data_IF_500425166094
#
_entry.id   IF_500425166094
#
_cell.length_a   1.000
_cell.length_b   1.000
_cell.length_c   1.000
_cell.angle_alpha   90.00
_cell.angle_beta   90.00
_cell.angle_gamma   90.00
#
_symmetry.space_group_name_H-M   'P 1'
#
loop_
_entity.id
_entity.type
_entity.pdbx_description
1 polymer ?
#
# COMPACT_ATOMS: atom_id res chain seq x y z
N UNK A 1 9.00 -11.70 2.26
CA UNK A 1 8.88 -10.47 2.47
C UNK A 1 7.24 -10.26 1.72
N UNK A 2 6.74 -11.57 1.29
CA UNK A 2 4.99 -11.46 0.82
C UNK A 2 4.64 -11.02 2.13
N UNK A 3 4.13 -11.55 3.13
CA UNK A 3 3.89 -11.14 4.22
C UNK A 3 3.81 -10.15 4.75
N UNK A 4 4.97 -9.49 4.72
CA UNK A 4 4.96 -8.09 4.77
C UNK A 4 4.38 -6.96 3.90
N UNK A 5 4.50 -7.42 3.10
CA UNK A 5 3.34 -6.38 2.02
C UNK A 5 2.34 -6.33 2.42
N UNK A 6 1.55 -7.90 2.76
CA UNK A 6 0.51 -8.27 3.22
C UNK A 6 -0.40 -7.07 4.32
N UNK A 7 1.23 -6.87 5.42
CA UNK A 7 0.90 -6.35 6.60
C UNK A 7 0.76 -4.46 6.38
N UNK A 8 1.37 -4.49 5.58
CA UNK A 8 1.90 -2.69 5.18
C UNK A 8 0.25 -2.54 4.67
N UNK A 9 -0.32 -3.28 3.78
CA UNK A 9 -1.30 -2.79 3.50
C UNK A 9 -2.67 -2.87 4.23
N UNK A 10 -2.35 -3.75 5.13
CA UNK A 10 -3.20 -3.85 6.45
C UNK A 10 -3.12 -2.80 7.26
N UNK A 11 -1.98 -2.57 7.03
CA UNK A 11 -1.70 -1.09 8.34
C UNK A 11 -2.41 0.16 7.41
N UNK A 12 -1.97 0.55 6.35
CA UNK A 12 -2.35 1.48 5.60
C UNK A 12 -4.20 1.79 5.54
N UNK A 13 -4.78 0.44 4.99
CA UNK A 13 -6.34 0.26 4.84
C UNK A 13 -7.12 -0.22 5.88
N UNK A 14 -6.20 -0.39 7.24
CA UNK A 14 -6.87 -1.04 8.27
C UNK A 14 -8.14 -1.92 7.83
N UNK A 15 -8.08 -2.40 7.42
CA UNK A 15 -9.02 -3.53 6.27
C UNK A 15 -7.96 -5.08 6.86
N UNK A 16 -8.96 -5.93 6.69
CA UNK A 16 -8.83 -7.39 6.79
C UNK A 16 -8.31 -7.69 5.32
N UNK A 17 -7.63 -8.56 4.84
CA UNK A 17 -7.06 -8.81 3.66
C UNK A 17 -8.26 -9.80 3.43
N UNK A 18 -8.46 -10.23 2.35
CA UNK A 18 -9.57 -11.39 1.36
C UNK A 18 -10.78 -11.58 2.16
N UNK A 19 -11.26 -9.93 3.08
CA UNK A 19 -12.52 -10.31 3.39
C UNK A 19 -13.85 -11.20 3.04
N UNK A 20 -13.93 -10.98 1.33
CA UNK A 20 -15.27 -11.90 1.07
C UNK A 20 -14.45 -13.41 0.43
N UNK A 21 -13.34 -14.08 0.78
CA UNK A 21 -12.77 -15.57 0.88
C UNK A 21 -13.97 -15.94 1.86
N UNK A 22 -14.66 -17.30 1.45
CA UNK A 22 -15.34 -17.77 2.41
C UNK A 22 -14.53 -18.93 2.92
N UNK A 23 -13.44 -19.43 2.57
CA UNK A 23 -12.48 -20.74 2.54
C UNK A 23 -10.91 -20.52 2.31
N UNK A 24 -10.31 -20.82 3.16
CA UNK A 24 -8.96 -21.37 2.84
C UNK A 24 -8.66 -21.81 1.36
N UNK A 25 -8.96 -23.02 0.84
CA UNK A 25 -9.12 -23.22 -0.70
C UNK A 25 -9.44 -22.38 -1.88
N UNK A 26 -10.42 -21.36 -1.55
CA UNK A 26 -10.46 -19.98 -2.17
C UNK A 26 -9.56 -19.09 -2.06
N UNK A 27 -9.28 -18.89 -0.96
CA UNK A 27 -7.95 -17.42 -0.63
C UNK A 27 -6.60 -18.01 -1.49
N UNK A 28 -6.15 -19.41 -1.25
CA UNK A 28 -5.14 -20.45 -1.65
C UNK A 28 -5.24 -19.78 -3.87
N UNK A 29 -6.70 -19.95 -4.09
CA UNK A 29 -6.72 -20.33 -5.25
C UNK A 29 -6.59 -19.28 -5.48
N UNK A 30 -7.11 -17.74 -5.17
CA UNK A 30 -7.22 -16.61 -5.76
C UNK A 30 -5.40 -15.82 -5.68
N UNK A 31 -4.83 -16.37 -4.67
CA UNK A 31 -3.63 -15.87 -4.45
C UNK A 31 -2.93 -16.76 -5.37
N UNK A 32 -2.78 -17.61 -5.87
CA UNK A 32 -2.34 -18.49 -6.64
C UNK A 32 -2.38 -18.38 -8.47
N UNK A 33 -3.82 -17.68 -8.39
CA UNK A 33 -4.25 -16.91 -9.92
C UNK A 33 -3.06 -15.32 -9.90
N UNK A 34 -3.06 -14.96 -8.84
CA UNK A 34 -2.17 -13.56 -8.71
C UNK A 34 -3.04 -12.44 -8.19
N UNK A 35 -4.29 -12.99 -7.87
CA UNK A 35 -5.36 -11.94 -6.70
C UNK A 35 -4.59 -11.17 -5.50
N UNK A 36 -4.98 -9.92 -5.39
CA UNK A 36 -4.19 -9.21 -4.26
C UNK A 36 -5.42 -8.23 -3.91
N UNK A 37 -5.25 -7.98 -2.56
CA UNK A 37 -6.02 -7.10 -2.04
C UNK A 37 -6.08 -5.41 -2.81
N UNK A 38 -7.13 -5.01 -2.85
CA UNK A 38 -6.85 -3.93 -3.92
C UNK A 38 -6.14 -2.63 -3.23
N UNK A 39 -5.03 -2.21 -4.13
CA UNK A 39 -4.45 -1.14 -4.02
C UNK A 39 -4.72 0.46 -4.25
N UNK A 40 -5.79 1.28 -4.24
CA UNK A 40 -6.18 2.16 -4.50
C UNK A 40 -5.35 3.37 -4.48
N UNK A 41 -4.42 4.01 -5.10
CA UNK A 41 -3.53 4.79 -5.43
C UNK A 41 -4.57 6.69 -5.88
N UNK A 42 -4.31 6.96 -4.86
CA UNK A 42 -4.83 8.98 -5.14
C UNK A 42 -4.93 9.16 -6.35
N UNK A 43 -3.76 9.21 -7.42
CA UNK A 43 -3.60 9.62 -8.58
C UNK A 43 -3.97 8.48 -9.75
N UNK A 44 -5.30 7.66 -9.76
CA UNK A 44 -5.24 7.23 -10.88
C UNK A 44 -6.78 7.67 -11.24
N UNK A 45 -7.33 8.70 -10.75
CA UNK A 45 -8.85 9.55 -9.99
C UNK A 45 -8.75 10.80 -10.44
N UNK A 46 -8.40 11.64 -10.96
CA UNK A 46 -8.78 12.63 -11.33
C UNK A 46 -9.88 13.28 -12.39
N UNK A 47 -10.60 11.82 -12.94
CA UNK A 47 -11.28 11.90 -13.83
C UNK A 47 -12.85 10.53 -13.53
N UNK A 48 -12.78 10.59 -12.08
CA UNK A 48 -14.29 10.23 -11.66
C UNK A 48 -15.07 10.97 -10.53
N UNK A 49 -16.20 11.26 -10.49
CA UNK A 49 -17.42 12.26 -10.33
C UNK A 49 -17.15 11.91 -8.42
N UNK A 50 -16.87 10.60 -7.88
CA UNK A 50 -16.55 10.49 -6.44
C UNK A 50 -15.29 9.93 -6.28
N UNK A 51 -14.55 10.91 -5.22
CA UNK A 51 -13.63 9.76 -5.30
C UNK A 51 -13.35 8.54 -4.11
N UNK A 52 -12.99 7.50 -4.60
CA UNK A 52 -13.26 6.55 -3.43
C UNK A 52 -12.62 6.36 -2.09
N UNK A 53 -12.79 5.44 -1.47
CA UNK A 53 -12.62 5.91 0.26
C UNK A 53 -11.16 5.84 0.43
N UNK A 54 -10.17 5.48 -0.21
CA UNK A 54 -8.85 5.51 -0.07
C UNK A 54 -7.92 6.62 -0.16
N UNK A 55 -8.63 7.92 -0.66
CA UNK A 55 -8.17 9.14 -0.54
C UNK A 55 -8.26 9.64 0.77
N UNK A 56 -8.91 9.23 1.88
CA UNK A 56 -9.30 9.91 3.59
C UNK A 56 -8.22 8.85 4.18
N UNK A 57 -7.46 7.51 3.65
CA UNK A 57 -6.71 7.19 4.96
C UNK A 57 -5.09 7.68 5.03
N UNK A 58 -4.94 8.84 4.36
CA UNK A 58 -3.56 9.60 4.13
C UNK A 58 -3.92 10.79 4.87
N UNK A 59 -3.40 11.27 5.53
CA UNK A 59 -3.49 13.02 6.52
C UNK A 59 -3.49 13.87 5.40
N UNK A 60 -4.44 14.59 5.17
CA UNK A 60 -4.40 15.84 4.48
C UNK A 60 -3.21 16.42 4.59
N UNK A 61 -2.49 17.13 3.12
CA UNK A 61 -1.38 17.55 2.78
C UNK A 61 -0.18 16.52 2.98
N UNK A 62 -0.28 15.38 2.89
CA UNK A 62 1.01 14.66 2.47
C UNK A 62 0.96 14.78 0.87
N UNK A 63 2.63 14.85 0.31
CA UNK A 63 2.89 14.91 -0.88
C UNK A 63 2.71 13.51 -1.46
N UNK A 64 1.95 13.33 -2.38
CA UNK A 64 1.21 12.55 -3.34
C UNK A 64 2.16 11.45 -3.48
N UNK A 65 3.79 11.91 -3.98
CA UNK A 65 5.08 10.84 -3.76
C UNK A 65 5.04 9.82 -2.96
N UNK A 66 4.69 10.40 -1.44
CA UNK A 66 4.73 9.63 -0.21
C UNK A 66 3.52 8.27 -0.54
N UNK A 67 2.06 8.85 -0.95
CA UNK A 67 1.51 7.66 -1.01
C UNK A 67 1.94 6.77 -1.88
N UNK A 68 1.99 6.83 -3.36
CA UNK A 68 2.28 6.24 -4.66
C UNK A 68 3.65 5.72 -4.50
N UNK A 69 4.77 5.81 -3.49
CA UNK A 69 5.90 5.22 -3.11
C UNK A 69 5.74 3.95 -2.36
N UNK A 70 4.64 4.27 -1.05
CA UNK A 70 4.44 3.10 -0.41
C UNK A 70 3.06 2.13 -1.37
N UNK A 71 2.95 2.54 -1.63
CA UNK A 71 2.00 1.35 -2.75
C UNK A 71 2.78 0.58 -3.54
N UNK A 72 3.92 1.33 -4.18
CA UNK A 72 4.91 0.62 -4.66
C UNK A 72 5.66 -0.55 -3.87
N UNK A 73 5.91 -0.34 -2.56
CA UNK A 73 6.49 -1.24 -1.99
C UNK A 73 5.63 -1.95 -1.67
N UNK A 74 4.44 -2.02 -1.37
CA UNK A 74 3.33 -2.77 -1.09
C UNK A 74 3.49 -3.96 -2.15
N UNK A 75 3.60 -3.16 -3.16
CA UNK A 75 3.12 -4.03 -4.50
C UNK A 75 4.46 -4.94 -4.95
N UNK A 76 5.17 -4.17 -4.68
CA UNK A 76 6.91 -4.96 -4.99
C UNK A 76 6.73 -6.18 -3.65
N UNK A 77 6.30 -6.18 -2.61
CA UNK A 77 6.45 -6.87 -1.56
C UNK A 77 5.94 -8.56 -1.62
N UNK A 78 4.75 -8.35 -2.39
CA UNK A 78 3.97 -9.20 -2.42
C UNK A 78 3.84 -9.46 -4.32
N UNK A 79 4.71 -9.57 -4.84
CA UNK A 79 4.49 -9.28 -5.99
C UNK A 79 4.49 -11.00 -6.72
N UNK A 80 4.14 -11.28 -7.55
CA UNK A 80 3.59 -12.46 -8.16
C UNK A 80 4.53 -13.48 -8.02
N UNK A 81 5.67 -13.33 -9.04
CA UNK A 81 6.94 -13.95 -9.00
C UNK A 81 7.56 -13.82 -7.84
N UNK A 82 8.05 -15.00 -7.07
CA UNK A 82 9.33 -14.30 -5.92
C UNK A 82 9.71 -14.09 -6.01
N UNK A 83 11.00 -14.14 -7.62
CA UNK A 83 12.25 -13.59 -7.39
C UNK A 83 12.25 -11.52 -8.06
N UNK A 84 11.23 -11.44 -8.50
CA UNK A 84 10.93 -9.71 -8.80
C UNK A 84 10.41 -9.32 -7.09
N UNK A 85 10.34 -10.05 -5.94
CA UNK A 85 10.35 -9.33 -4.68
C UNK A 85 11.76 -9.03 -4.37
N UNK A 86 11.45 -7.47 -3.24
CA UNK A 86 12.98 -7.33 -2.78
C UNK A 86 13.25 -8.16 -1.75
N UNK A 87 14.49 -8.06 -1.13
CA UNK A 87 14.89 -8.38 0.17
C UNK A 87 14.70 -7.97 1.17
N UNK A 88 14.55 -7.71 2.15
CA UNK A 88 13.69 -7.48 3.68
C UNK A 88 14.88 -5.69 3.68
N UNK A 89 15.70 -5.84 3.25
CA UNK A 89 16.95 -4.58 3.52
C UNK A 89 16.59 -3.55 2.52
N UNK A 90 16.34 -4.06 1.22
CA UNK A 90 15.68 -3.20 0.73
C UNK A 90 14.54 -2.80 0.59
N UNK A 91 13.20 -3.38 0.97
CA UNK A 91 12.11 -3.67 1.92
C UNK A 91 12.43 -2.19 2.94
N UNK A 92 13.23 -2.79 4.02
CA UNK A 92 12.99 -1.61 5.12
C UNK A 92 14.06 0.01 4.76
N UNK A 93 14.54 -0.24 3.98
CA UNK A 93 15.41 0.99 3.30
C UNK A 93 14.97 1.85 2.58
N UNK A 94 14.04 1.47 1.42
CA UNK A 94 12.28 2.00 0.94
C UNK A 94 11.77 2.70 1.90
N UNK A 95 11.23 1.41 2.81
CA UNK A 95 9.86 2.62 3.81
C UNK A 95 10.82 3.46 4.91
N UNK A 96 12.29 3.37 5.18
CA UNK A 96 12.76 4.40 6.02
C UNK A 96 12.76 5.61 5.35
N UNK A 97 12.93 5.45 4.04
CA UNK A 97 13.00 7.27 2.80
C UNK A 97 11.67 7.45 2.93
N UNK A 98 10.66 6.71 2.65
CA UNK A 98 9.28 7.39 2.75
C UNK A 98 8.68 7.47 4.05
N UNK A 99 9.16 7.27 5.18
CA UNK A 99 8.67 7.52 6.60
C UNK A 99 9.93 9.23 6.72
N UNK A 100 11.23 9.24 6.58
CA UNK A 100 11.55 10.44 6.77
C UNK A 100 10.81 11.65 5.93
N UNK A 101 10.35 11.67 4.23
CA UNK A 101 9.89 12.07 3.62
C UNK A 101 8.72 12.84 4.13
N UNK A 102 8.13 11.91 4.26
CA UNK A 102 6.66 12.00 5.69
C UNK A 102 6.45 12.92 6.32
N UNK A 103 7.49 12.14 7.23
CA UNK A 103 7.86 13.37 8.65
C UNK A 103 8.18 14.86 8.51
N UNK A 104 9.08 14.90 7.19
CA UNK A 104 9.52 15.93 6.78
C UNK A 104 8.37 17.09 6.24
N UNK A 105 7.42 16.37 5.53
CA UNK A 105 6.10 16.65 4.98
C UNK A 105 5.49 17.77 6.25
N UNK A 106 4.65 16.34 7.23
CA UNK A 106 4.52 17.07 8.35
C UNK A 106 5.14 18.00 9.38
N UNK A 107 6.16 18.33 9.32
CA UNK A 107 6.96 19.37 10.15
C UNK A 107 6.92 20.73 8.95
N UNK A 108 6.98 20.60 7.66
CA UNK A 108 6.48 22.05 7.20
C UNK A 108 5.17 22.59 6.83
N UNK A 109 3.81 21.89 7.56
CA UNK A 109 2.72 21.72 7.60
C UNK A 109 2.35 23.10 8.73
N UNK A 110 1.83 24.29 8.23
CA UNK A 110 2.01 25.42 9.54
C UNK A 110 0.67 24.78 10.52
N UNK A 111 1.39 25.26 11.61
CA UNK A 111 0.75 24.95 12.76
C UNK A 111 -1.00 25.86 12.68
N UNK A 112 -1.56 25.05 12.79
CA UNK A 112 -2.90 25.76 12.93
C UNK A 112 -3.77 26.29 13.96
#
# INVERSE_FOLDING_TARGET
>A
VYSFGVLLWTLMTRERPWQRCGSRKELVARVTSGERPPLRLPHAEMLRPQPPQLVHLWPAGTPPGVASRFAELVRACWHHEPAARPDMSTAITELQAIAAESAAAAARAPSR
#
